data_IF_773605886801
#
_entry.id   IF_773605886801
#
_cell.length_a   1.000
_cell.length_b   1.000
_cell.length_c   1.000
_cell.angle_alpha   90.00
_cell.angle_beta   90.00
_cell.angle_gamma   90.00
#
_symmetry.space_group_name_H-M   'P 1'
#
loop_
_entity.id
_entity.type
_entity.pdbx_description
1 polymer ?
#
# COMPACT_ATOMS: atom_id res chain seq x y z
N UNK A 1 29.29 44.88 2.39
CA UNK A 1 28.31 45.47 3.02
C UNK A 1 27.92 45.26 3.10
N UNK A 2 28.62 45.04 2.65
CA UNK A 2 27.38 44.83 3.24
C UNK A 2 27.19 45.07 3.35
N UNK A 3 27.03 44.71 2.57
CA UNK A 3 26.64 44.88 2.43
C UNK A 3 25.88 45.10 2.70
N UNK A 4 26.46 44.37 1.73
CA UNK A 4 25.47 45.20 2.36
C UNK A 4 24.81 44.85 1.62
N UNK A 5 25.11 44.94 1.18
CA UNK A 5 24.06 45.06 1.31
C UNK A 5 23.68 44.40 1.01
N UNK A 6 24.01 44.63 1.14
CA UNK A 6 23.42 44.73 1.12
C UNK A 6 23.12 44.45 0.97
N UNK A 7 23.27 44.54 1.05
CA UNK A 7 22.42 43.68 1.63
C UNK A 7 21.99 43.74 1.65
N UNK A 8 22.78 44.09 2.50
CA UNK A 8 22.05 43.29 2.55
C UNK A 8 20.63 42.93 3.11
N UNK A 9 19.81 42.81 3.35
CA UNK A 9 18.57 42.34 3.87
C UNK A 9 17.59 41.08 2.73
N UNK A 10 18.23 41.03 1.64
CA UNK A 10 17.80 40.02 1.31
C UNK A 10 18.11 38.44 1.16
N UNK A 11 18.99 38.24 2.25
CA UNK A 11 19.06 37.05 3.53
C UNK A 11 17.88 36.86 3.98
N UNK A 12 17.52 37.70 4.43
CA UNK A 12 16.53 37.63 5.67
C UNK A 12 15.24 37.79 5.26
N UNK A 13 14.65 37.99 3.84
CA UNK A 13 13.76 37.78 3.39
C UNK A 13 13.47 36.35 2.62
N UNK A 14 14.83 35.71 2.67
CA UNK A 14 14.54 34.45 1.97
C UNK A 14 14.14 33.15 3.27
N UNK A 15 15.09 33.88 4.21
CA UNK A 15 14.59 33.00 5.58
C UNK A 15 12.85 33.35 5.79
N UNK A 16 12.50 33.58 5.43
CA UNK A 16 11.18 33.91 5.84
C UNK A 16 10.35 33.28 4.60
N UNK A 17 10.58 32.69 3.20
CA UNK A 17 10.05 32.43 2.10
C UNK A 17 10.47 30.49 2.38
N UNK A 18 11.46 30.42 3.37
CA UNK A 18 11.93 29.45 3.53
C UNK A 18 10.96 28.69 4.28
N UNK A 19 10.39 29.67 5.87
CA UNK A 19 9.88 28.90 6.71
C UNK A 19 8.92 28.44 6.41
N UNK A 20 7.89 29.55 5.55
CA UNK A 20 6.55 29.14 4.75
C UNK A 20 6.63 28.41 4.31
N UNK A 21 7.43 27.90 2.86
CA UNK A 21 7.54 26.36 2.52
C UNK A 21 7.45 25.50 3.21
N UNK A 22 8.60 25.42 4.38
CA UNK A 22 8.60 24.10 5.43
C UNK A 22 7.40 23.76 6.02
N UNK A 23 6.63 25.24 6.10
CA UNK A 23 5.15 25.00 7.08
C UNK A 23 4.15 24.75 6.60
N UNK A 24 4.32 24.90 4.89
CA UNK A 24 3.47 24.03 3.87
C UNK A 24 3.56 22.71 3.84
N UNK A 25 4.86 22.24 3.79
CA UNK A 25 5.26 20.44 3.80
C UNK A 25 4.65 20.30 4.83
N UNK A 26 5.12 20.68 6.18
CA UNK A 26 4.36 20.40 7.47
C UNK A 26 3.34 19.80 7.35
N UNK A 27 2.31 21.31 6.96
CA UNK A 27 0.97 20.83 7.04
C UNK A 27 0.36 19.53 6.07
N UNK A 28 0.83 19.50 4.89
CA UNK A 28 0.27 18.75 4.23
C UNK A 28 0.95 17.26 4.64
N UNK A 29 2.23 16.86 5.05
CA UNK A 29 2.71 15.65 5.69
C UNK A 29 1.25 15.44 6.90
N UNK A 30 1.30 16.48 7.60
CA UNK A 30 -0.10 16.32 8.66
C UNK A 30 -1.33 15.99 8.34
N UNK A 31 -1.70 16.52 7.45
CA UNK A 31 -2.54 16.34 6.69
C UNK A 31 -2.79 15.07 5.88
N UNK A 32 -1.92 14.38 5.23
CA UNK A 32 -1.54 12.76 4.73
C UNK A 32 -2.18 11.89 6.19
N UNK A 33 -0.87 12.26 6.89
CA UNK A 33 -1.15 11.39 8.47
C UNK A 33 -2.71 11.28 8.97
N UNK A 34 -3.36 12.67 8.76
CA UNK A 34 -4.61 12.53 9.53
C UNK A 34 -5.91 11.96 8.84
N UNK A 35 -5.59 11.66 7.80
CA UNK A 35 -6.26 11.08 6.45
C UNK A 35 -6.20 9.49 6.53
N UNK A 36 -5.04 9.00 6.99
CA UNK A 36 -4.66 7.99 7.24
C UNK A 36 -5.05 6.75 8.48
N UNK A 37 -5.23 7.94 9.48
CA UNK A 37 -5.30 7.27 10.86
C UNK A 37 -6.93 7.56 10.32
N UNK A 38 -7.83 8.65 10.30
CA UNK A 38 -9.14 8.29 10.25
C UNK A 38 -9.62 7.44 9.43
N UNK A 39 -8.92 6.42 8.50
CA UNK A 39 -9.00 5.86 7.99
C UNK A 39 -9.16 4.47 8.12
N UNK A 40 -8.03 4.55 8.68
CA UNK A 40 -7.78 3.29 9.92
C UNK A 40 -8.65 2.58 10.98
N UNK A 41 -9.05 4.00 11.75
CA UNK A 41 -10.51 4.10 12.92
C UNK A 41 -11.09 3.32 12.08
N UNK A 42 -11.63 3.21 10.66
CA UNK A 42 -12.82 2.41 10.42
C UNK A 42 -12.50 1.21 9.49
N UNK A 43 -11.29 0.92 10.00
CA UNK A 43 -10.96 -0.62 9.77
C UNK A 43 -11.47 -1.05 11.07
N UNK A 44 -11.59 -2.61 9.82
CA UNK A 44 -11.71 -3.99 10.77
C UNK A 44 -10.93 -5.00 11.33
N UNK A 45 -10.85 -5.82 12.19
CA UNK A 45 -9.35 -6.27 11.90
C UNK A 45 -9.29 -7.28 11.30
N UNK A 46 -9.75 -7.77 10.48
CA UNK A 46 -9.80 -8.89 9.03
C UNK A 46 -9.22 -7.82 8.23
N UNK A 47 -9.91 -6.49 8.31
CA UNK A 47 -9.34 -5.36 7.07
C UNK A 47 -7.70 -5.22 7.34
N UNK A 48 -7.25 -5.39 8.40
CA UNK A 48 -6.25 -4.52 9.50
C UNK A 48 -5.09 -6.12 8.68
N UNK A 49 -5.44 -6.99 8.95
CA UNK A 49 -4.75 -8.44 8.84
C UNK A 49 -4.55 -8.36 7.36
N UNK A 50 -5.60 -7.88 6.32
CA UNK A 50 -5.45 -8.07 4.85
C UNK A 50 -4.53 -7.26 4.54
N UNK A 51 -4.62 -5.62 4.67
CA UNK A 51 -3.51 -4.46 4.81
C UNK A 51 -2.30 -4.86 4.99
N UNK A 52 -1.82 -5.43 6.12
CA UNK A 52 -0.97 -5.97 6.55
C UNK A 52 -0.07 -6.74 5.83
N UNK A 53 -0.58 -7.80 4.73
CA UNK A 53 -0.53 -8.71 4.24
C UNK A 53 0.03 -8.35 2.95
N UNK A 54 -0.57 -7.01 2.48
CA UNK A 54 0.35 -6.24 1.39
C UNK A 54 1.32 -5.55 1.63
N UNK A 55 1.90 -5.40 2.93
CA UNK A 55 2.96 -5.24 3.61
C UNK A 55 4.11 -6.61 3.50
N UNK A 56 3.47 -7.47 3.00
CA UNK A 56 4.42 -8.93 3.48
C UNK A 56 4.51 -9.33 4.88
N UNK A 57 3.47 -8.74 5.39
CA UNK A 57 3.62 -9.26 6.65
C UNK A 57 2.68 -10.00 7.32
N UNK A 58 3.37 -11.79 7.76
CA UNK A 58 1.92 -12.42 8.03
C UNK A 58 1.41 -11.84 9.35
N UNK A 59 -0.47 -11.93 9.31
CA UNK A 59 -1.03 -11.33 10.40
C UNK A 59 -1.70 -12.55 10.72
N UNK A 60 -1.37 -13.70 10.29
CA UNK A 60 -2.53 -14.46 10.55
C UNK A 60 -2.25 -15.22 12.22
N UNK A 61 -1.12 -14.86 11.99
CA UNK A 61 -1.02 -15.67 14.17
C UNK A 61 -0.65 -14.57 14.68
N UNK A 62 -0.87 -13.69 14.55
CA UNK A 62 -0.95 -11.98 15.15
C UNK A 62 -2.07 -11.95 16.49
N UNK A 63 -1.58 -11.98 17.42
CA UNK A 63 -2.95 -10.85 18.48
C UNK A 63 -3.59 -9.95 17.50
N UNK A 64 -4.83 -9.80 17.68
CA UNK A 64 -5.24 -8.00 17.53
C UNK A 64 -4.42 -7.02 17.74
N UNK A 65 -4.37 -7.11 18.86
CA UNK A 65 -3.17 -5.90 19.62
C UNK A 65 -2.57 -5.70 18.99
N UNK A 66 -1.47 -6.67 18.64
CA UNK A 66 -0.32 -7.13 18.14
C UNK A 66 -0.28 -6.41 16.07
N UNK A 67 -1.29 -6.71 15.59
CA UNK A 67 -2.18 -6.66 14.46
C UNK A 67 -2.28 -4.83 14.48
N UNK A 68 -3.15 -3.97 15.73
CA UNK A 68 -3.15 -2.93 15.28
C UNK A 68 -2.02 -2.02 15.73
N UNK A 69 -1.48 -2.29 16.44
CA UNK A 69 0.16 -1.83 16.71
C UNK A 69 1.12 -1.90 15.43
N UNK A 70 0.93 -2.94 14.51
CA UNK A 70 1.84 -3.43 13.09
C UNK A 70 1.23 -2.41 12.10
N UNK A 71 0.04 -2.32 12.30
CA UNK A 71 -0.71 -1.44 11.40
C UNK A 71 -0.55 0.27 11.91
N UNK A 72 -0.15 0.54 13.40
CA UNK A 72 -0.16 1.91 13.72
C UNK A 72 1.35 2.23 13.52
N UNK A 73 2.11 1.34 13.32
CA UNK A 73 3.68 1.24 12.99
C UNK A 73 3.86 1.98 11.70
N UNK A 74 3.04 0.73 10.63
CA UNK A 74 3.21 1.51 9.37
C UNK A 74 2.98 2.66 8.69
N UNK A 75 1.67 2.86 9.24
CA UNK A 75 0.93 4.15 8.97
C UNK A 75 1.73 5.80 9.71
N UNK A 76 2.82 5.24 10.90
CA UNK A 76 3.40 6.37 11.28
C UNK A 76 4.50 6.65 10.22
N UNK A 77 5.28 5.33 10.03
CA UNK A 77 6.26 5.61 9.47
C UNK A 77 6.19 6.00 8.21
N UNK A 78 5.33 5.72 7.27
CA UNK A 78 5.18 6.61 6.03
C UNK A 78 3.37 5.88 5.77
N UNK A 79 3.04 7.56 6.15
CA UNK A 79 0.90 7.15 6.13
C UNK A 79 0.27 7.21 4.40
N UNK A 80 1.59 8.09 3.65
CA UNK A 80 0.94 8.29 2.21
C UNK A 80 1.06 6.61 1.78
N UNK A 81 2.02 5.92 2.21
CA UNK A 81 1.73 4.45 1.61
C UNK A 81 0.93 3.92 2.16
N UNK A 82 0.49 4.25 3.11
CA UNK A 82 -0.73 3.42 3.61
C UNK A 82 -2.00 3.75 2.88
N UNK A 83 -1.69 4.79 2.07
CA UNK A 83 -3.22 5.76 1.32
C UNK A 83 -2.87 5.05 0.10
N UNK A 84 -1.70 5.04 -0.60
CA UNK A 84 -1.12 4.35 -1.82
C UNK A 84 -1.87 2.45 -1.99
N UNK A 85 -1.36 1.91 -0.65
CA UNK A 85 -1.39 0.77 -0.75
C UNK A 85 -2.98 0.27 -0.33
N UNK A 86 -3.93 1.17 0.32
CA UNK A 86 -4.76 0.40 1.06
C UNK A 86 -6.08 1.42 0.54
N UNK A 87 -5.91 2.45 0.87
CA UNK A 87 -7.49 3.71 0.46
C UNK A 87 -7.54 3.69 -1.05
N UNK A 88 -6.63 4.35 -1.82
CA UNK A 88 -6.45 4.49 -3.08
C UNK A 88 -6.18 3.09 -4.27
N UNK A 89 -5.93 2.05 -3.66
CA UNK A 89 -5.26 1.14 -4.71
C UNK A 89 -6.71 0.52 -4.92
N UNK A 90 -6.61 0.94 -6.25
CA UNK A 90 -8.03 -0.07 -6.93
C UNK A 90 -7.94 -1.73 -7.25
N UNK A 91 -6.52 -2.04 -7.15
CA UNK A 91 -6.59 -3.43 -7.34
C UNK A 91 -6.51 -4.04 -6.33
N UNK A 92 -6.42 -3.22 -4.89
CA UNK A 92 -6.32 -4.34 -3.95
C UNK A 92 -6.83 -5.58 -3.43
N UNK A 93 -8.23 -5.80 -4.27
CA UNK A 93 -8.58 -6.93 -3.82
C UNK A 93 -7.84 -7.95 -5.07
N UNK A 94 -7.46 -7.47 -5.88
CA UNK A 94 -6.67 -8.99 -6.87
C UNK A 94 -5.56 -9.41 -6.82
N UNK A 95 -5.03 -8.40 -5.49
CA UNK A 95 -3.77 -8.35 -4.88
C UNK A 95 -4.29 -9.31 -3.73
N UNK A 96 -5.22 -9.50 -2.75
CA UNK A 96 -5.93 -10.34 -2.10
C UNK A 96 -6.22 -11.74 -3.07
N UNK A 97 -6.59 -11.75 -3.61
CA UNK A 97 -7.32 -12.86 -4.24
C UNK A 97 -5.90 -13.67 -5.06
N UNK A 98 -4.64 -13.37 -5.72
CA UNK A 98 -3.40 -13.46 -5.53
C UNK A 98 -2.92 -14.35 -4.44
N UNK A 99 -2.80 -13.32 -3.37
CA UNK A 99 -2.09 -13.97 -2.11
C UNK A 99 -2.72 -15.11 -1.30
N UNK A 100 -4.08 -14.74 -1.59
CA UNK A 100 -4.78 -16.22 -0.94
C UNK A 100 -4.71 -17.28 -2.11
N UNK A 101 -4.74 -17.20 -3.32
CA UNK A 101 -4.42 -18.26 -4.08
C UNK A 101 -3.40 -18.85 -4.00
N UNK A 102 -2.17 -17.85 -3.92
CA UNK A 102 -0.78 -18.75 -3.54
C UNK A 102 -0.46 -18.96 -2.34
N UNK A 103 -1.23 -18.79 -1.26
CA UNK A 103 -1.28 -19.13 -0.19
C UNK A 103 -2.10 -20.76 0.16
N UNK A 104 -3.06 -20.78 -0.99
CA UNK A 104 -3.55 -22.32 -1.00
C UNK A 104 -3.03 -23.37 -1.85
N UNK A 105 -2.19 -22.81 -2.56
CA UNK A 105 -1.57 -23.69 -3.46
C UNK A 105 -2.03 -23.64 -4.95
N UNK A 106 -3.29 -22.72 -5.15
CA UNK A 106 -3.99 -22.83 -6.57
C UNK A 106 -3.08 -21.94 -7.46
N UNK A 107 -2.49 -20.75 -7.07
CA UNK A 107 -1.44 -20.23 -7.90
C UNK A 107 0.01 -20.50 -7.17
N UNK A 108 1.04 -21.20 -8.60
CA UNK A 108 2.23 -21.55 -8.01
C UNK A 108 2.99 -20.08 -8.11
N UNK A 109 3.59 -19.95 -7.54
CA UNK A 109 4.94 -18.82 -7.14
C UNK A 109 6.32 -19.89 -7.08
N UNK A 110 6.96 -19.43 -7.96
CA UNK A 110 8.37 -19.79 -8.69
C UNK A 110 9.45 -18.46 -8.50
N UNK A 111 10.17 -18.07 -7.37
CA UNK A 111 10.91 -16.87 -8.19
C UNK A 111 9.61 -15.91 -8.02
N UNK A 112 10.04 -15.23 -8.85
CA UNK A 112 9.31 -14.10 -9.82
C UNK A 112 8.13 -14.60 -10.40
N UNK A 113 7.89 -15.93 -10.91
CA UNK A 113 6.88 -16.26 -12.28
C UNK A 113 5.38 -16.96 -11.21
N UNK A 114 4.43 -16.53 -11.87
CA UNK A 114 2.96 -17.02 -11.07
C UNK A 114 2.70 -17.99 -12.07
N UNK A 115 1.80 -19.22 -11.60
CA UNK A 115 1.71 -20.13 -12.60
C UNK A 115 -0.03 -20.67 -12.50
N UNK A 116 -0.85 -20.39 -12.56
CA UNK A 116 -1.94 -21.42 -12.70
C UNK A 116 -1.69 -22.30 -13.38
N UNK A 117 -2.68 -23.70 -12.99
CA UNK A 117 -1.81 -24.78 -13.80
C UNK A 117 -0.80 -24.94 -14.44
N UNK A 118 -0.42 -25.50 -16.21
CA UNK A 118 0.45 -25.20 -16.70
C UNK A 118 1.18 -23.83 -17.03
N UNK A 119 0.09 -23.00 -16.45
CA UNK A 119 0.07 -22.13 -18.00
C UNK A 119 0.65 -20.60 -16.89
N UNK A 120 2.03 -20.08 -17.44
CA UNK A 120 2.32 -18.60 -16.83
C UNK A 120 1.36 -17.78 -16.91
N UNK A 121 1.02 -16.60 -16.02
CA UNK A 121 0.12 -16.20 -15.84
C UNK A 121 0.92 -14.69 -15.55
N UNK A 122 2.21 -14.57 -14.95
CA UNK A 122 3.03 -13.42 -14.81
C UNK A 122 4.30 -13.56 -14.22
N UNK A 123 5.24 -12.56 -14.47
CA UNK A 123 6.37 -12.42 -13.84
C UNK A 123 6.22 -11.61 -13.10
N UNK A 124 5.97 -11.32 -11.90
CA UNK A 124 5.82 -10.73 -10.95
C UNK A 124 4.08 -10.39 -10.81
N UNK A 125 3.84 -9.54 -9.76
CA UNK A 125 2.65 -9.07 -8.99
C UNK A 125 1.68 -8.46 -9.97
N UNK A 126 2.66 -7.30 -10.65
CA UNK A 126 1.72 -6.68 -11.32
C UNK A 126 1.58 -7.21 -13.06
N UNK A 127 2.11 -8.20 -13.27
CA UNK A 127 1.72 -8.94 -14.76
C UNK A 127 0.71 -9.73 -14.50
N UNK A 128 0.33 -10.33 -13.11
CA UNK A 128 -0.59 -11.39 -12.82
C UNK A 128 -2.00 -10.34 -12.92
N UNK A 129 -1.34 -9.34 -11.81
CA UNK A 129 -2.73 -8.47 -11.86
C UNK A 129 -3.40 -8.05 -13.35
N UNK A 130 -2.24 -7.42 -13.88
CA UNK A 130 -2.97 -7.18 -15.64
C UNK A 130 -3.45 -7.82 -16.12
N UNK A 131 -2.70 -9.41 -15.74
CA UNK A 131 -3.72 -10.78 -16.81
C UNK A 131 -4.87 -10.95 -16.21
N UNK A 132 -4.96 -10.67 -14.98
CA UNK A 132 -6.65 -11.40 -14.58
C UNK A 132 -7.71 -9.38 -14.59
N UNK A 133 -7.19 -8.82 -14.82
CA UNK A 133 -7.94 -7.35 -15.60
C UNK A 133 -8.78 -7.83 -16.73
N UNK A 134 -7.37 -8.46 -17.84
CA UNK A 134 -8.36 -8.56 -19.11
C UNK A 134 -9.52 -9.15 -19.46
N UNK A 135 -10.26 -8.96 -20.13
CA UNK A 135 -11.34 -9.82 -20.39
C UNK A 135 -11.67 -11.10 -20.96
N UNK A 136 -10.97 -11.37 -21.78
CA UNK A 136 -10.48 -12.86 -22.14
C UNK A 136 -9.79 -13.56 -21.07
N UNK A 137 -9.26 -12.91 -19.92
CA UNK A 137 -9.57 -14.03 -18.77
C UNK A 137 -10.25 -14.19 -17.48
N UNK A 138 -10.97 -13.35 -17.75
CA UNK A 138 -12.18 -13.09 -16.64
C UNK A 138 -12.43 -14.49 -16.32
N UNK A 139 -12.56 -15.84 -17.25
CA UNK A 139 -13.05 -16.93 -17.19
C UNK A 139 -11.67 -17.89 -16.01
N UNK A 140 -10.54 -17.62 -15.79
CA UNK A 140 -9.42 -18.06 -15.24
C UNK A 140 -10.00 -17.14 -14.23
N UNK A 141 -9.97 -15.84 -13.82
CA UNK A 141 -10.05 -15.48 -12.61
C UNK A 141 -11.46 -16.05 -11.76
N UNK A 142 -12.09 -16.55 -12.82
CA UNK A 142 -13.45 -17.15 -11.64
C UNK A 142 -13.38 -18.26 -11.43
N UNK A 143 -12.43 -19.13 -11.63
CA UNK A 143 -12.14 -20.28 -11.59
C UNK A 143 -11.36 -20.23 -10.13
N UNK A 144 -10.57 -19.47 -10.62
CA UNK A 144 -9.58 -19.08 -9.00
C UNK A 144 -10.43 -18.73 -7.76
N UNK A 145 -11.15 -17.95 -8.01
CA UNK A 145 -12.14 -17.55 -6.60
C UNK A 145 -12.74 -18.64 -6.23
N UNK A 146 -13.42 -19.52 -7.43
CA UNK A 146 -14.33 -20.34 -6.89
C UNK A 146 -13.52 -21.69 -6.06
N UNK A 147 -12.19 -22.08 -6.74
CA UNK A 147 -10.92 -22.14 -5.93
C UNK A 147 -10.59 -22.17 -4.74
N UNK A 148 -10.77 -20.79 -4.08
CA UNK A 148 -10.19 -20.11 -3.34
C UNK A 148 -11.77 -20.54 -2.19
N UNK A 149 -12.77 -20.47 -2.20
CA UNK A 149 -13.58 -20.92 -1.35
C UNK A 149 -14.08 -22.39 -1.42
N UNK A 150 -13.30 -23.31 -2.27
CA UNK A 150 -13.61 -24.43 -2.10
C UNK A 150 -12.68 -25.22 -0.86
N UNK A 151 -11.57 -24.13 -0.69
CA UNK A 151 -10.25 -24.76 -0.02
C UNK A 151 -10.55 -23.91 1.41
#
# INVERSE_FOLDING_TARGET
MADGLSNINPSKDYVLINKDVEAEEANKINKVKREAYRNFDKMSIEDMRKCLRLYGLRADDMSNELVEARMSEQIEKDPARYLLKWVNNDEKELMFIIEEAVAKNIIRKNRTQYYYGTDMIGNGIDDVISYLKEKKNQDIKLSILQEIKSK
#
